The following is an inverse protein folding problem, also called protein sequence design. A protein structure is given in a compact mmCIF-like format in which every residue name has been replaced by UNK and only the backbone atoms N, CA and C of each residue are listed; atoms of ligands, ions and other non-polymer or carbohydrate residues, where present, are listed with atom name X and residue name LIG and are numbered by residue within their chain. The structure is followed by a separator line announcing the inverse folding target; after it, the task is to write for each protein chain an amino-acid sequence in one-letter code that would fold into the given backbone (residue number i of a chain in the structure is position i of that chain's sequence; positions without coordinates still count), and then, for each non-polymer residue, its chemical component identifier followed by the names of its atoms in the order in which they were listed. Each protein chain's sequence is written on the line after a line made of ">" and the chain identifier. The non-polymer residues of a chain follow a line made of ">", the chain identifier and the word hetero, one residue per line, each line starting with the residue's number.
data_IF_190471967124
#
_entry.id   IF_190471967124
#
_cell.length_a   1.000
_cell.length_b   1.000
_cell.length_c   1.000
_cell.angle_alpha   90.00
_cell.angle_beta   90.00
_cell.angle_gamma   90.00
#
_symmetry.space_group_name_H-M   'P 1'
#
loop_
_entity.id
_entity.type
_entity.pdbx_description
1 polymer ?
#
# COMPACT_ATOMS: atom_id res chain seq x y z
N UNK A 1 -5.60 -7.20 -5.86
CA UNK A 1 -4.84 -6.40 -5.12
C UNK A 1 -3.76 -6.05 -4.43
N UNK A 2 -3.24 -4.91 -3.72
CA UNK A 2 -1.68 -4.59 -3.33
C UNK A 2 -1.89 -4.43 -2.05
N UNK A 3 -1.03 -5.11 -1.18
CA UNK A 3 -1.61 -5.23 0.14
C UNK A 3 0.45 -4.33 0.32
N UNK A 4 0.12 -3.31 1.67
CA UNK A 4 1.26 -2.50 2.36
C UNK A 4 0.95 -2.82 3.43
N UNK A 5 2.14 -3.85 4.36
CA UNK A 5 2.73 -3.59 5.83
C UNK A 5 3.26 -2.49 5.91
N UNK A 6 2.31 -1.81 7.15
CA UNK A 6 3.43 -0.34 7.51
C UNK A 6 4.41 -0.68 8.67
N UNK A 7 5.55 -0.02 8.60
CA UNK A 7 6.29 0.19 9.92
C UNK A 7 5.75 0.99 11.27
N UNK A 8 5.57 0.61 12.44
CA UNK A 8 5.36 2.31 13.61
C UNK A 8 5.65 3.18 13.17
N UNK A 9 6.85 3.40 12.51
CA UNK A 9 7.45 4.86 12.73
C UNK A 9 6.76 5.50 11.72
N UNK A 10 5.85 4.88 10.72
CA UNK A 10 4.97 5.66 9.99
C UNK A 10 3.86 5.73 10.44
N UNK A 11 3.53 5.31 11.23
CA UNK A 11 1.74 5.63 12.07
C UNK A 11 1.59 7.06 11.98
N UNK A 12 2.38 8.47 11.61
CA UNK A 12 1.72 9.55 11.52
C UNK A 12 1.38 9.99 9.79
N UNK A 13 1.77 8.58 8.95
CA UNK A 13 1.34 9.13 7.33
C UNK A 13 -0.46 8.57 7.39
N UNK A 14 -1.21 9.59 8.02
CA UNK A 14 -2.64 9.54 7.31
C UNK A 14 -2.26 9.73 5.33
N UNK A 15 -2.39 8.35 4.54
CA UNK A 15 -2.06 8.31 3.66
C UNK A 15 -3.57 8.84 3.38
N UNK A 16 -3.93 9.85 3.45
CA UNK A 16 -4.83 10.65 2.27
C UNK A 16 -4.27 11.70 0.90
N UNK A 17 -3.79 11.22 0.44
CA UNK A 17 -3.17 11.67 -0.82
C UNK A 17 -4.38 11.65 -1.82
N UNK A 18 -5.20 12.47 -1.65
CA UNK A 18 -6.03 12.59 -2.72
C UNK A 18 -6.15 13.45 -3.95
N UNK A 19 -4.89 12.92 -4.88
CA UNK A 19 -4.54 13.00 -6.20
C UNK A 19 -5.78 12.73 -7.28
N UNK A 20 -6.86 13.66 -7.31
CA UNK A 20 -8.08 13.77 -7.98
C UNK A 20 -7.20 14.29 -9.93
N UNK A 21 -7.45 12.62 -10.48
CA UNK A 21 -6.83 12.77 -11.92
C UNK A 21 -7.67 12.37 -12.66
N UNK A 22 -9.01 13.13 -13.60
CA UNK A 22 -9.73 12.45 -13.88
C UNK A 22 -9.30 11.83 -14.91
N UNK A 23 -9.55 10.54 -15.96
CA UNK A 23 -9.59 10.48 -17.39
C UNK A 23 -9.70 8.79 -17.25
N UNK A 24 -10.95 8.55 -18.28
CA UNK A 24 -11.56 7.12 -19.35
C UNK A 24 -10.76 6.09 -19.38
N UNK A 25 -11.30 4.88 -19.25
CA UNK A 25 -11.65 4.43 -21.01
C UNK A 25 -10.92 3.16 -21.24
N UNK A 26 -11.84 2.23 -21.16
CA UNK A 26 -10.98 0.40 -21.36
C UNK A 26 -11.57 0.58 -23.59
N UNK A 27 -10.43 0.23 -24.11
CA UNK A 27 -10.66 -0.13 -25.66
C UNK A 27 -10.95 -1.62 -25.38
N UNK A 28 -11.57 -1.91 -26.52
CA UNK A 28 -12.11 -2.84 -27.55
C UNK A 28 -10.73 -3.23 -28.30
N UNK A 29 -10.95 -4.35 -28.42
CA UNK A 29 -9.50 -4.95 -29.76
C UNK A 29 -10.01 -4.50 -31.32
N UNK A 30 -8.92 -4.13 -31.57
CA UNK A 30 -8.59 -3.76 -33.42
C UNK A 30 -9.37 -4.96 -34.26
N UNK A 31 -10.32 -4.38 -35.20
CA UNK A 31 -10.47 -5.08 -36.55
C UNK A 31 -9.32 -4.15 -37.60
N UNK A 32 -8.96 -5.41 -38.42
CA UNK A 32 -7.36 -4.83 -39.64
C UNK A 32 -8.19 -3.78 -40.39
N UNK A 33 -7.13 -3.13 -40.36
CA UNK A 33 -7.21 -1.20 -40.78
C UNK A 33 -6.24 -1.12 -41.58
N UNK A 34 -6.33 -0.21 -42.45
CA UNK A 34 -5.32 0.59 -43.36
C UNK A 34 -4.07 0.81 -43.01
N UNK A 35 -2.33 1.09 -43.73
CA UNK A 35 -1.40 1.79 -43.07
C UNK A 35 -2.10 2.91 -43.27
N UNK A 36 -2.10 3.90 -43.71
CA UNK A 36 -2.83 5.25 -43.93
C UNK A 36 -3.32 5.83 -42.35
N UNK A 37 -4.60 4.86 -42.05
CA UNK A 37 -5.28 4.97 -40.99
C UNK A 37 -4.54 4.70 -39.53
N UNK A 38 -3.72 3.55 -39.63
CA UNK A 38 -2.46 3.07 -38.54
C UNK A 38 -1.71 4.74 -38.18
N UNK A 39 -1.31 5.29 -39.67
CA UNK A 39 0.12 6.21 -38.97
C UNK A 39 -0.74 7.64 -38.45
N UNK A 40 -2.10 7.73 -39.09
CA UNK A 40 -2.83 8.88 -38.27
C UNK A 40 -3.37 8.92 -37.21
N UNK A 41 -3.63 7.27 -36.28
CA UNK A 41 -3.48 7.22 -35.12
C UNK A 41 -2.90 7.43 -34.29
N UNK A 42 -1.42 6.65 -34.55
CA UNK A 42 -0.17 6.52 -34.11
C UNK A 42 0.39 7.95 -33.50
N UNK A 43 0.09 8.80 -34.75
CA UNK A 43 0.53 10.81 -34.21
C UNK A 43 -0.71 11.19 -33.08
N UNK A 44 -2.06 10.82 -33.47
CA UNK A 44 -2.65 11.73 -32.36
C UNK A 44 -2.92 10.49 -31.16
N UNK A 45 -2.39 9.33 -30.98
CA UNK A 45 -2.22 8.97 -29.51
C UNK A 45 -0.90 9.06 -28.93
N UNK A 46 0.40 9.65 -29.44
CA UNK A 46 1.52 10.14 -29.34
C UNK A 46 1.22 11.98 -29.27
N UNK A 47 0.38 12.31 -29.80
CA UNK A 47 -0.01 14.14 -29.10
C UNK A 47 -1.15 13.64 -28.03
N UNK A 48 -1.92 13.33 -28.05
CA UNK A 48 -2.72 13.18 -26.29
C UNK A 48 -1.62 12.07 -25.48
N UNK A 49 -0.68 11.76 -25.50
CA UNK A 49 0.61 11.04 -24.67
C UNK A 49 1.01 12.60 -23.94
N UNK A 50 1.82 13.18 -25.09
CA UNK A 50 2.16 14.79 -24.99
C UNK A 50 1.67 15.75 -24.02
N UNK A 51 0.38 15.90 -24.63
CA UNK A 51 -0.46 16.74 -24.20
C UNK A 51 -1.04 16.03 -22.39
N UNK A 52 -1.20 15.16 -22.36
CA UNK A 52 -1.17 14.06 -21.12
C UNK A 52 -0.03 14.66 -19.56
N UNK A 53 1.15 14.61 -20.94
CA UNK A 53 2.65 14.72 -20.00
C UNK A 53 2.78 16.20 -19.77
N UNK A 54 2.16 17.05 -20.75
CA UNK A 54 2.51 18.56 -20.43
C UNK A 54 1.53 19.04 -18.96
N UNK A 55 0.21 18.62 -18.69
CA UNK A 55 -1.04 18.71 -18.03
C UNK A 55 -0.34 18.21 -16.53
N UNK A 56 0.31 16.93 -16.77
CA UNK A 56 0.85 16.28 -15.26
C UNK A 56 2.41 17.08 -14.94
N UNK A 57 2.55 17.83 -15.51
CA UNK A 57 4.11 18.43 -15.21
C UNK A 57 3.73 19.91 -15.22
N UNK A 58 2.31 20.41 -15.55
CA UNK A 58 2.12 21.76 -15.11
C UNK A 58 1.47 21.73 -13.42
N UNK A 59 0.65 20.72 -13.16
CA UNK A 59 -0.23 20.39 -12.18
C UNK A 59 1.45 20.05 -11.11
N UNK A 60 2.58 19.45 -11.36
CA UNK A 60 3.49 18.98 -10.50
C UNK A 60 4.45 19.85 -10.16
N UNK A 61 4.56 21.42 -11.16
CA UNK A 61 4.94 22.47 -11.30
C UNK A 61 4.71 23.69 -10.01
N UNK A 62 3.76 23.41 -10.11
CA UNK A 62 2.24 24.19 -9.32
C UNK A 62 2.80 23.65 -7.33
N UNK A 63 2.76 22.42 -7.63
CA UNK A 63 3.05 21.67 -6.74
C UNK A 63 4.37 21.71 -5.60
N UNK A 64 5.17 21.82 -6.34
CA UNK A 64 6.98 21.96 -5.93
C UNK A 64 7.34 23.57 -5.41
N UNK A 65 6.33 24.49 -6.57
CA UNK A 65 6.28 26.10 -6.29
C UNK A 65 5.72 26.21 -4.91
N UNK A 66 4.47 25.70 -4.83
CA UNK A 66 4.30 25.65 -2.80
C UNK A 66 4.78 25.20 -1.94
N UNK A 67 4.99 24.15 -2.56
CA UNK A 67 6.03 23.62 -1.35
C UNK A 67 7.24 24.67 -0.92
N UNK A 68 8.06 24.77 -1.90
CA UNK A 68 9.56 25.59 -1.93
C UNK A 68 8.55 26.82 -0.92
N UNK A 69 7.76 27.50 -1.66
CA UNK A 69 6.84 28.88 -0.96
C UNK A 69 6.80 28.44 0.86
N UNK A 70 5.90 27.58 0.90
CA UNK A 70 5.72 26.88 2.26
C UNK A 70 6.63 26.30 3.46
N UNK A 71 8.09 25.59 2.64
CA UNK A 71 9.24 25.80 3.54
C UNK A 71 9.10 24.81 4.54
N UNK A 72 10.01 24.14 5.35
CA UNK A 72 10.31 23.25 6.13
C UNK A 72 9.49 23.17 7.09
N UNK A 73 9.50 24.42 7.59
CA UNK A 73 8.22 24.89 9.15
C UNK A 73 6.59 25.31 8.43
N UNK A 74 6.88 25.49 7.58
CA UNK A 74 5.54 25.72 7.39
C UNK A 74 4.88 23.87 6.90
N UNK A 75 5.58 23.44 6.07
CA UNK A 75 5.05 21.43 6.69
C UNK A 75 4.66 21.35 7.01
N UNK A 76 6.14 21.66 8.41
CA UNK A 76 5.66 21.02 9.84
C UNK A 76 4.22 21.25 10.61
N UNK A 77 4.16 22.33 9.92
CA UNK A 77 2.98 23.41 10.76
C UNK A 77 1.56 22.58 10.20
N UNK A 78 1.93 22.45 9.29
CA UNK A 78 0.16 21.38 7.90
C UNK A 78 0.58 20.44 8.55
N UNK A 79 1.71 19.39 8.92
CA UNK A 79 1.84 17.79 9.51
C UNK A 79 0.73 17.66 10.77
N UNK A 80 1.49 18.60 11.45
CA UNK A 80 0.99 18.84 13.11
C UNK A 80 -0.51 19.33 13.41
N UNK A 81 -1.20 19.97 12.16
CA UNK A 81 -2.62 20.48 12.05
C UNK A 81 -3.48 19.21 11.80
N UNK A 82 -2.58 18.23 10.87
CA UNK A 82 -3.51 16.84 10.11
C UNK A 82 -3.57 16.26 11.30
N UNK A 83 -3.15 16.07 12.24
CA UNK A 83 -3.00 15.04 13.47
C UNK A 83 -4.48 15.05 14.21
N UNK A 84 -5.23 14.26 13.50
CA UNK A 84 -6.14 13.35 14.55
C UNK A 84 -6.14 12.42 15.68
N UNK A 85 -6.91 12.41 16.71
CA UNK A 85 -6.72 11.33 17.68
C UNK A 85 -7.54 10.06 17.00
N UNK A 86 -7.35 9.17 17.61
CA UNK A 86 -7.68 8.06 16.94
C UNK A 86 -9.48 8.10 17.80
N UNK A 87 -10.27 8.24 16.86
CA UNK A 87 -12.12 7.98 17.47
C UNK A 87 -12.12 6.67 17.49
N UNK A 88 -12.43 6.15 19.20
CA UNK A 88 -12.12 4.95 19.32
C UNK A 88 -13.26 4.04 19.27
N UNK A 89 -14.87 5.14 19.17
CA UNK A 89 -16.01 4.81 18.85
C UNK A 89 -16.38 4.47 17.16
N UNK A 90 -15.10 4.57 16.48
CA UNK A 90 -14.95 4.24 15.16
C UNK A 90 -13.98 2.76 15.22
N UNK A 91 -13.70 2.29 15.99
CA UNK A 91 -12.86 1.20 16.23
C UNK A 91 -12.92 0.06 17.20
N UNK A 92 -14.48 -0.37 16.94
CA UNK A 92 -15.09 -0.82 18.05
C UNK A 92 -14.46 -2.44 18.01
N UNK A 93 -14.45 -2.99 16.57
CA UNK A 93 -13.47 -4.46 16.13
C UNK A 93 -12.03 -3.95 17.06
N UNK A 94 -11.44 -3.32 16.33
CA UNK A 94 -10.10 -3.22 16.79
C UNK A 94 -9.94 -3.21 18.56
N UNK A 95 -11.11 -2.72 19.42
CA UNK A 95 -10.94 -2.44 20.61
C UNK A 95 -10.91 -4.07 21.59
N UNK A 96 -12.12 -4.85 21.07
CA UNK A 96 -12.31 -5.96 21.46
C UNK A 96 -11.27 -6.75 21.26
N UNK A 97 -10.24 -6.61 20.52
CA UNK A 97 -9.16 -7.15 19.69
C UNK A 97 -8.12 -7.10 20.85
N UNK A 98 -7.86 -6.16 21.80
CA UNK A 98 -6.91 -5.52 22.43
C UNK A 98 -6.41 -7.35 23.39
N UNK A 99 -7.47 -7.41 23.88
CA UNK A 99 -7.42 -8.63 25.12
C UNK A 99 -6.59 -9.93 24.18
N UNK A 100 -7.41 -10.17 22.96
CA UNK A 100 -6.77 -11.12 22.73
C UNK A 100 -5.21 -11.19 22.00
N UNK A 101 -4.40 -9.64 21.84
CA UNK A 101 -3.26 -9.72 22.04
C UNK A 101 -3.05 -9.73 20.03
N UNK A 102 -4.01 -9.14 19.54
CA UNK A 102 -4.43 -9.57 17.54
C UNK A 102 -3.70 -8.03 17.43
N UNK A 103 -3.64 -7.05 17.83
CA UNK A 103 -2.92 -5.57 17.83
C UNK A 103 -1.77 -5.43 18.18
N UNK A 104 -0.57 -5.23 17.19
CA UNK A 104 0.59 -4.51 17.85
C UNK A 104 0.67 -3.79 18.13
N UNK A 105 0.26 -2.71 18.71
CA UNK A 105 0.23 -1.20 19.22
C UNK A 105 -1.54 -0.89 19.47
N UNK A 106 -1.57 -0.24 20.80
CA UNK A 106 -3.22 -0.20 21.24
C UNK A 106 -3.28 1.31 20.56
N UNK A 107 -2.34 2.36 20.95
CA UNK A 107 -2.48 3.50 20.34
C UNK A 107 -2.51 3.25 17.82
N UNK A 108 -3.02 2.61 17.57
CA UNK A 108 -2.84 2.66 16.31
C UNK A 108 -3.89 1.92 15.82
N UNK A 109 -4.69 2.48 15.63
CA UNK A 109 -6.01 1.88 15.56
C UNK A 109 -6.66 1.38 14.14
N UNK A 110 -7.09 0.31 14.11
CA UNK A 110 -8.00 -0.02 12.86
C UNK A 110 -9.43 0.03 12.72
N UNK A 111 -10.01 0.70 11.42
CA UNK A 111 -11.75 1.65 11.31
C UNK A 111 -12.12 0.46 10.46
N UNK A 112 -13.51 0.26 11.60
CA UNK A 112 -14.42 -0.66 11.18
C UNK A 112 -15.30 -0.54 10.09
N UNK A 113 -15.07 0.86 9.38
CA UNK A 113 -16.17 0.79 8.32
C UNK A 113 -14.85 0.45 7.19
N UNK A 114 -13.75 0.55 7.00
CA UNK A 114 -12.92 -0.19 6.39
C UNK A 114 -12.06 -0.74 6.38
N UNK A 115 -12.33 -1.89 7.30
CA UNK A 115 -11.76 -3.42 7.70
C UNK A 115 -11.79 -3.91 6.69
N UNK A 116 -10.47 -4.97 6.49
CA UNK A 116 -10.50 -6.44 5.82
C UNK A 116 -11.24 -7.35 6.86
N UNK A 117 -12.43 -8.06 6.56
CA UNK A 117 -13.15 -8.49 7.07
C UNK A 117 -12.90 -10.16 6.91
N UNK A 118 -11.98 -11.16 7.26
CA UNK A 118 -11.83 -12.45 7.30
C UNK A 118 -13.18 -13.38 6.96
N UNK A 119 -13.32 -14.23 6.10
CA UNK A 119 -14.11 -14.92 5.59
C UNK A 119 -13.88 -16.73 5.73
N UNK A 120 -12.24 -16.92 5.43
CA UNK A 120 -12.14 -18.56 5.06
C UNK A 120 -11.23 -18.55 6.19
N UNK A 121 -10.94 -17.85 7.16
CA UNK A 121 -10.49 -18.41 8.21
C UNK A 121 -11.09 -18.44 9.57
N UNK A 122 -10.71 -19.02 11.03
CA UNK A 122 -11.26 -19.35 11.86
C UNK A 122 -11.80 -17.90 12.62
N UNK A 123 -10.78 -16.85 12.21
CA UNK A 123 -11.11 -15.67 12.99
C UNK A 123 -11.33 -14.00 12.19
N UNK A 124 -12.84 -13.61 12.00
CA UNK A 124 -12.71 -12.57 11.11
C UNK A 124 -12.27 -11.48 11.27
N UNK A 125 -11.37 -11.04 12.32
CA UNK A 125 -10.49 -9.75 12.88
C UNK A 125 -9.02 -10.36 12.03
N UNK A 126 -8.72 -9.35 11.33
CA UNK A 126 -6.96 -8.59 10.86
C UNK A 126 -6.96 -7.16 11.05
N UNK A 127 -6.10 -6.60 11.38
CA UNK A 127 -5.58 -5.22 11.30
C UNK A 127 -4.99 -4.62 10.24
N UNK A 128 -6.27 -4.65 9.22
CA UNK A 128 -6.03 -3.94 8.40
C UNK A 128 -7.45 -3.25 7.83
N UNK A 129 -7.19 -2.12 6.73
CA UNK A 129 -8.08 -1.19 6.24
C UNK A 129 -7.62 -0.98 4.58
N UNK A 130 -8.91 -0.77 3.77
CA UNK A 130 -8.53 -0.84 2.40
C UNK A 130 -8.71 0.65 2.56
N UNK A 131 -7.64 0.57 1.36
CA UNK A 131 -7.40 2.48 1.49
C UNK A 131 -7.64 3.05 -0.43
N UNK A 132 -8.06 3.77 -0.60
CA UNK A 132 -8.88 4.43 -1.76
C UNK A 132 -7.41 4.85 -2.30
N UNK A 133 -7.45 4.88 -4.03
CA UNK A 133 -7.29 5.80 -4.82
C UNK A 133 -7.99 6.64 -5.29
N UNK A 134 -7.87 7.76 -5.99
CA UNK A 134 -9.05 8.64 -6.51
C UNK A 134 -9.70 7.73 -8.11
N UNK A 135 -8.99 6.92 -8.27
CA UNK A 135 -9.56 5.90 -9.34
C UNK A 135 -9.94 4.52 -9.06
N UNK A 136 -10.11 4.47 -7.92
CA UNK A 136 -9.94 2.31 -7.08
C UNK A 136 -10.51 2.80 -5.78
N UNK A 137 -11.49 2.96 -5.29
CA UNK A 137 -11.70 2.94 -4.03
C UNK A 137 -11.23 1.54 -3.02
N UNK A 138 -10.92 0.44 -3.72
CA UNK A 138 -10.31 -0.69 -3.20
C UNK A 138 -8.52 -0.84 -3.60
N UNK A 139 -7.70 0.54 -3.51
CA UNK A 139 -6.49 0.28 -4.68
C UNK A 139 -5.78 -0.49 -3.68
N UNK A 140 -5.43 -0.71 -2.09
CA UNK A 140 -4.30 -0.89 -1.84
C UNK A 140 -5.10 -1.20 -0.31
N UNK A 141 -4.24 -2.28 0.37
CA UNK A 141 -4.80 -2.74 1.82
C UNK A 141 -4.05 -2.54 2.39
N UNK A 142 -3.91 -1.44 3.77
CA UNK A 142 -2.35 -1.07 4.64
C UNK A 142 -3.08 -1.79 5.95
N UNK A 143 -1.83 -2.88 6.45
CA UNK A 143 -1.92 -3.64 7.25
C UNK A 143 -1.08 -3.93 8.22
N UNK A 144 -1.12 -3.75 9.51
CA UNK A 144 0.01 -3.94 10.56
C UNK A 144 0.87 -5.24 9.79
N UNK A 145 2.02 -4.93 10.28
CA UNK A 145 3.19 -6.18 10.33
C UNK A 145 2.79 -7.25 11.49
N UNK A 146 2.69 -8.33 10.37
CA UNK A 146 2.33 -9.34 11.07
C UNK A 146 2.80 -9.73 12.65
N UNK A 147 1.72 -10.14 13.68
CA UNK A 147 2.11 -10.55 14.76
C UNK A 147 2.28 -12.98 14.62
N UNK A 148 2.77 -13.51 15.30
CA UNK A 148 3.44 -14.81 15.23
C UNK A 148 2.04 -15.15 15.04
N UNK A 149 0.70 -14.91 16.17
CA UNK A 149 -0.35 -15.14 15.95
C UNK A 149 -1.45 -14.84 15.46
N UNK A 150 -0.76 -13.84 14.31
CA UNK A 150 -1.79 -13.64 13.19
C UNK A 150 -1.01 -13.78 11.56
N UNK A 151 -0.26 -14.48 11.59
CA UNK A 151 0.48 -14.95 10.59
C UNK A 151 -0.67 -15.81 9.46
N UNK A 152 -1.14 -16.52 10.19
CA UNK A 152 -2.30 -17.65 9.42
C UNK A 152 -3.19 -16.82 9.05
N UNK A 153 -3.95 -15.41 9.66
CA UNK A 153 -4.96 -15.06 9.52
C UNK A 153 -4.21 -13.84 8.46
N UNK A 154 -3.26 -13.02 7.91
CA UNK A 154 -2.41 -12.86 7.37
C UNK A 154 -2.61 -13.31 5.98
N UNK A 155 -2.43 -14.76 5.47
CA UNK A 155 -2.28 -15.22 4.38
C UNK A 155 -3.61 -15.55 4.22
N UNK A 156 -5.02 -15.52 5.02
CA UNK A 156 -6.53 -15.81 5.04
C UNK A 156 -6.57 -14.22 3.67
N UNK A 157 -6.10 -13.26 4.63
CA UNK A 157 -6.50 -12.24 3.77
C UNK A 157 -5.71 -12.42 2.53
N UNK A 158 -4.46 -12.65 2.08
CA UNK A 158 -4.10 -12.55 1.34
C UNK A 158 -4.79 -13.35 -0.32
N UNK A 159 -4.81 -14.54 0.37
CA UNK A 159 -5.77 -15.82 -0.41
C UNK A 159 -7.22 -14.75 -0.97
N UNK A 160 -8.03 -14.71 0.47
CA UNK A 160 -9.13 -14.00 -0.01
C UNK A 160 -9.68 -13.12 -0.99
N UNK A 161 -8.31 -11.89 -0.73
CA UNK A 161 -8.60 -10.58 -1.51
C UNK A 161 -7.21 -10.93 -2.66
N UNK A 162 -7.69 -12.34 -3.02
CA UNK A 162 -6.87 -12.45 -4.53
C UNK A 162 -5.34 -11.11 -5.27
N UNK A 163 -4.73 -11.28 -3.70
CA UNK A 163 -3.21 -10.14 -3.40
C UNK A 163 -2.21 -10.91 -4.69
N UNK A 164 -2.24 -10.06 -5.68
CA UNK A 164 -1.03 -10.22 -6.52
C UNK A 164 0.48 -9.73 -6.13
N UNK A 165 0.67 -8.63 -5.00
CA UNK A 165 1.66 -8.43 -4.42
C UNK A 165 1.88 -7.75 -3.34
N UNK A 166 2.56 -8.08 -2.09
CA UNK A 166 3.00 -7.74 -0.76
C UNK A 166 4.34 -6.43 -1.12
N UNK A 167 3.91 -5.33 -0.46
CA UNK A 167 5.16 -4.66 -0.35
C UNK A 167 5.14 -4.64 1.53
N UNK A 168 6.08 -4.73 1.76
CA UNK A 168 6.90 -4.52 3.29
C UNK A 168 8.36 -3.83 3.31
N UNK A 169 7.37 -2.60 4.03
CA UNK A 169 8.22 -1.19 3.87
C UNK A 169 8.82 -1.59 5.77
N UNK A 170 9.01 -2.70 6.48
CA UNK A 170 9.92 -2.91 7.40
C UNK A 170 10.57 -4.36 7.20
N UNK A 171 11.71 -3.76 8.60
CA UNK A 171 12.61 -5.27 8.07
C UNK A 171 11.65 -6.17 9.33
N UNK A 172 12.62 -7.55 9.83
CA UNK A 172 11.72 -8.26 10.52
C UNK A 172 12.48 -7.53 12.18
N UNK A 173 13.31 -7.11 12.09
CA UNK A 173 14.35 -6.89 12.97
C UNK A 173 14.71 -5.54 12.83
N UNK A 174 14.36 -4.12 13.55
CA UNK A 174 14.91 -2.88 13.69
C UNK A 174 15.27 -2.64 15.29
N UNK A 175 16.68 -1.94 15.47
CA UNK A 175 17.26 -1.73 16.04
C UNK A 175 17.16 -2.33 17.57
N UNK A 176 17.37 -3.67 16.93
CA UNK A 176 17.87 -4.89 17.61
C UNK A 176 15.74 -5.03 18.92
N UNK A 177 15.12 -4.79 18.09
CA UNK A 177 13.63 -4.80 18.49
C UNK A 177 12.92 -5.98 17.15
N UNK A 178 12.23 -6.96 17.67
CA UNK A 178 11.21 -7.46 16.64
C UNK A 178 9.97 -6.70 16.09
N UNK A 179 9.84 -5.85 15.07
CA UNK A 179 9.25 -5.44 14.25
C UNK A 179 7.81 -5.92 13.20
N UNK A 180 8.53 -7.53 12.99
CA UNK A 180 7.53 -8.12 12.16
C UNK A 180 7.84 -9.53 12.61
N UNK A 181 6.69 -10.56 12.02
CA UNK A 181 7.03 -12.06 12.27
C UNK A 181 7.04 -12.02 11.09
N UNK A 182 8.52 -13.40 11.08
CA UNK A 182 8.40 -14.25 9.71
C UNK A 182 7.51 -14.93 9.32
N UNK A 183 6.84 -14.32 8.02
CA UNK A 183 5.51 -14.38 7.65
C UNK A 183 5.64 -15.30 6.23
N UNK A 184 6.35 -14.96 5.96
CA UNK A 184 6.91 -15.92 4.45
C UNK A 184 8.31 -16.90 4.76
N UNK A 185 8.53 -17.81 4.01
CA UNK A 185 9.99 -18.29 3.46
C UNK A 185 10.73 -17.59 3.13
N UNK A 186 12.45 -18.04 4.03
CA UNK A 186 13.14 -16.75 3.36
C UNK A 186 14.31 -17.80 2.61
N UNK A 187 14.08 -18.84 2.66
CA UNK A 187 14.66 -19.99 2.27
C UNK A 187 13.96 -21.05 0.91
N UNK A 188 14.35 -21.16 -0.01
CA UNK A 188 13.53 -21.97 -1.21
C UNK A 188 12.80 -23.18 -0.60
N UNK A 189 13.79 -23.86 0.11
CA UNK A 189 13.48 -25.57 0.53
C UNK A 189 12.82 -25.19 1.98
N UNK A 190 12.82 -24.32 2.77
CA UNK A 190 12.05 -24.69 3.95
C UNK A 190 10.73 -23.96 3.60
N UNK A 191 9.64 -24.66 3.11
CA UNK A 191 8.50 -24.22 3.39
C UNK A 191 7.64 -23.27 5.20
N UNK A 192 6.80 -22.45 5.15
CA UNK A 192 6.21 -22.16 6.60
C UNK A 192 5.33 -22.59 6.24
N UNK A 193 5.06 -23.24 7.28
CA UNK A 193 3.68 -23.89 7.97
C UNK A 193 2.89 -22.84 9.04
N UNK A 194 1.58 -22.77 9.28
CA UNK A 194 1.04 -21.83 9.97
C UNK A 194 -0.44 -23.00 10.68
N UNK A 195 -1.06 -22.49 11.74
CA UNK A 195 -2.06 -22.93 12.28
C UNK A 195 -3.19 -23.17 10.80
N UNK A 196 -3.81 -24.00 11.05
CA UNK A 196 -4.87 -23.64 9.86
C UNK A 196 -4.85 -24.53 8.52
N UNK A 197 -4.01 -25.07 8.42
CA UNK A 197 -3.20 -25.95 7.24
C UNK A 197 -2.44 -25.09 6.17
N UNK A 198 -2.48 -23.71 6.58
CA UNK A 198 -1.73 -22.50 5.46
C UNK A 198 -0.55 -23.19 5.46
N UNK A 199 -0.05 -23.50 4.39
CA UNK A 199 1.54 -23.48 4.02
C UNK A 199 2.03 -22.65 2.62
N UNK A 200 2.95 -21.72 2.95
CA UNK A 200 3.81 -20.79 2.11
C UNK A 200 5.05 -21.51 1.57
N UNK A 201 5.11 -21.35 0.67
CA UNK A 201 6.65 -21.80 -0.04
C UNK A 201 6.90 -20.62 -0.93
N UNK A 202 8.28 -20.44 -0.60
CA UNK A 202 9.31 -19.55 -1.67
C UNK A 202 8.97 -20.48 -2.71
N UNK A 203 8.79 -19.48 -3.83
CA UNK A 203 9.63 -20.31 -5.80
C UNK A 203 10.94 -19.94 -5.70
N UNK A 204 10.84 -18.54 -5.22
CA UNK A 204 11.92 -17.93 -6.44
C UNK A 204 12.36 -16.74 -5.67
N UNK A 205 13.70 -16.33 -5.48
CA UNK A 205 13.78 -15.01 -4.86
C UNK A 205 15.27 -14.78 -5.80
N UNK A 206 14.68 -13.26 -6.40
CA UNK A 206 15.45 -12.45 -6.78
C UNK A 206 16.49 -11.06 -6.12
N UNK A 207 17.92 -11.10 -6.04
CA UNK A 207 17.88 -9.75 -5.59
C UNK A 207 17.99 -8.30 -5.94
N UNK A 208 17.55 -7.64 -5.90
CA UNK A 208 17.30 -6.29 -6.42
C UNK A 208 18.84 -5.79 -6.04
N UNK A 209 19.17 -5.50 -7.27
CA UNK A 209 20.98 -4.59 -7.05
C UNK A 209 20.24 -3.83 -6.77
N UNK A 210 21.47 -3.12 -6.02
CA UNK A 210 21.68 -1.70 -5.27
C UNK A 210 22.06 -0.54 -6.11
N UNK A 211 20.90 -0.01 -5.99
CA UNK A 211 21.15 1.36 -7.09
C UNK A 211 21.96 2.08 -6.04
N UNK A 212 23.19 2.49 -6.59
CA UNK A 212 24.41 3.13 -6.14
C UNK A 212 24.12 4.22 -6.48
N UNK A 213 23.80 5.39 -5.51
CA UNK A 213 23.43 7.02 -5.95
C UNK A 213 25.03 7.25 -5.80
N UNK A 214 25.48 8.05 -6.78
CA UNK A 214 26.43 9.17 -6.71
C UNK A 214 26.23 10.05 -6.05
N UNK A 215 26.45 10.19 -4.41
CA UNK A 215 26.35 11.48 -3.78
C UNK A 215 27.27 12.61 -4.10
N UNK A 216 27.49 13.34 -5.02
CA UNK A 216 27.97 14.46 -5.78
C UNK A 216 26.65 15.10 -5.93
N UNK A 217 26.03 15.79 -4.91
CA UNK A 217 25.38 16.83 -5.42
C UNK A 217 26.39 18.02 -3.92
N UNK A 218 27.30 18.73 -5.15
CA UNK A 218 28.14 20.01 -4.67
C UNK A 218 27.04 21.22 -4.45
#
# INVERSE_FOLDING_TARGET
>A
MVILIQCSSFAVIPLYLHISLKGAGARAPPSLQSSAQTAARRSSEDASRRASKAAKRAQVKVFVEETFKKGVKGLIAEFKSMKRMNDFTKMTEFVAQNAEGRNRYKDVGCLDNDRVIIRIGPVSYIHANYVSSPTNPKRFICTQAPLPKTCPDFWYMVVQEKSVAILMLCNFIEQNAKKCAEYFPVEEERPLTFDGGVCVVLKKQEPVEKISYNSEIK
#
